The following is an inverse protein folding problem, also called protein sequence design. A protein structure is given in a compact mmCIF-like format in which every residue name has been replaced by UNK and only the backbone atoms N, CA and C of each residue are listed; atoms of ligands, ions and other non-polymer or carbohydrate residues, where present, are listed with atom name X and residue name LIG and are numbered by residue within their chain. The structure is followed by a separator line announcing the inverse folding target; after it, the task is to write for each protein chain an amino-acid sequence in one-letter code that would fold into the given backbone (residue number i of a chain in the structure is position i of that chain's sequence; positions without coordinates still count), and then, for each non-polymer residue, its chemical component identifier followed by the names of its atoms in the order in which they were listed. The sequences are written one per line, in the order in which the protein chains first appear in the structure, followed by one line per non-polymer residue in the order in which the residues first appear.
data_IF_089792197558
#
_entry.id   IF_089792197558
#
_cell.length_a   1.000
_cell.length_b   1.000
_cell.length_c   1.000
_cell.angle_alpha   90.00
_cell.angle_beta   90.00
_cell.angle_gamma   90.00
#
_symmetry.space_group_name_H-M   'P 1'
#
loop_
_entity.id
_entity.type
_entity.pdbx_description
1 polymer ?
#
# COMPACT_ATOMS: atom_id res chain seq x y z
N UNK A 1 -2.91 54.65 26.20
CA UNK A 1 -1.68 54.22 24.98
C UNK A 1 -1.99 52.71 24.96
N UNK A 2 -3.05 52.48 24.02
CA UNK A 2 -3.20 50.86 23.55
C UNK A 2 -1.90 50.23 23.23
N UNK A 3 -1.64 48.77 23.40
CA UNK A 3 -1.52 47.59 22.82
C UNK A 3 -2.68 46.28 22.96
N UNK A 4 -3.45 46.27 22.04
CA UNK A 4 -3.87 44.91 22.20
C UNK A 4 -3.20 43.62 21.29
N UNK A 5 -3.97 42.23 21.96
CA UNK A 5 -3.44 41.30 20.67
C UNK A 5 -2.88 40.11 21.21
N UNK A 6 -3.13 39.27 20.96
CA UNK A 6 -4.23 38.43 20.70
C UNK A 6 -3.72 36.87 20.60
N UNK A 7 -4.76 35.63 20.70
CA UNK A 7 -4.32 34.04 19.76
C UNK A 7 -2.72 33.57 20.69
N UNK A 8 -3.48 32.70 21.57
CA UNK A 8 -2.99 31.09 22.01
C UNK A 8 -3.96 30.55 20.54
N UNK A 9 -2.90 29.98 19.91
CA UNK A 9 -3.80 28.75 18.64
C UNK A 9 -3.61 27.69 19.17
N UNK A 10 -5.03 26.87 18.57
CA UNK A 10 -5.66 26.15 18.66
C UNK A 10 -4.35 24.89 18.58
N UNK A 11 -4.81 23.68 19.18
CA UNK A 11 -3.95 22.75 19.01
C UNK A 11 -4.81 21.48 18.19
N UNK A 12 -4.27 21.51 16.91
CA UNK A 12 -4.56 21.08 15.56
C UNK A 12 -4.21 19.15 16.08
N UNK A 13 -4.74 18.65 16.79
CA UNK A 13 -4.80 17.45 16.31
C UNK A 13 -5.04 16.50 15.17
N UNK A 14 -4.75 16.36 14.17
CA UNK A 14 -5.21 15.67 13.33
C UNK A 14 -4.07 15.25 12.22
N UNK A 15 -2.91 15.06 12.36
CA UNK A 15 -2.26 14.12 11.92
C UNK A 15 -2.67 13.35 11.26
N UNK A 16 -3.29 14.14 10.07
CA UNK A 16 -3.87 13.01 8.65
C UNK A 16 -2.21 12.93 7.97
N UNK A 17 -1.68 12.26 8.05
CA UNK A 17 -0.25 11.99 7.75
C UNK A 17 -0.13 11.83 6.17
N UNK A 18 0.81 13.05 5.70
CA UNK A 18 0.86 13.46 4.48
C UNK A 18 2.04 12.85 3.61
N UNK A 19 0.82 11.92 2.99
CA UNK A 19 1.62 11.09 1.73
C UNK A 19 1.17 11.37 0.59
N UNK A 20 2.00 11.93 -0.24
CA UNK A 20 1.45 12.41 -1.93
C UNK A 20 1.26 11.56 -2.47
N UNK A 21 0.33 11.26 -3.36
CA UNK A 21 0.52 10.51 -4.27
C UNK A 21 -0.53 8.79 -3.71
N UNK A 22 -0.44 8.91 -3.02
CA UNK A 22 -1.02 7.62 -2.26
C UNK A 22 -2.55 6.90 -1.78
N UNK A 23 -3.42 6.39 -1.95
CA UNK A 23 -4.79 6.40 -1.42
C UNK A 23 -4.81 5.08 -0.93
N UNK A 24 -5.61 4.86 0.37
CA UNK A 24 -5.54 3.71 1.15
C UNK A 24 -5.20 3.39 2.70
N UNK A 25 -5.15 2.32 3.44
CA UNK A 25 -5.05 2.45 4.57
C UNK A 25 -3.77 2.31 5.13
N UNK A 26 -2.75 2.58 6.19
CA UNK A 26 -1.60 2.45 7.22
C UNK A 26 -2.72 1.59 8.40
N UNK A 27 -1.74 0.55 8.87
CA UNK A 27 -2.32 -0.27 10.14
C UNK A 27 -0.80 -0.30 10.42
N UNK A 28 -1.12 0.46 12.25
CA UNK A 28 0.16 0.54 13.12
C UNK A 28 0.14 -0.64 14.16
N UNK A 29 1.25 -1.44 14.09
CA UNK A 29 1.68 -2.19 15.57
C UNK A 29 1.18 -1.95 16.44
N UNK A 30 0.75 -2.69 17.68
CA UNK A 30 0.97 -2.38 18.95
C UNK A 30 1.92 -1.85 19.12
N UNK A 31 2.28 -1.21 20.34
CA UNK A 31 3.29 -0.98 21.43
C UNK A 31 4.38 -1.85 21.97
N UNK A 32 5.22 -1.92 21.33
CA UNK A 32 6.43 -3.24 21.88
C UNK A 32 6.39 -4.42 20.46
N UNK A 33 5.79 -4.28 20.02
CA UNK A 33 5.34 -5.63 18.71
C UNK A 33 5.69 -4.92 17.64
N UNK A 34 5.73 -5.84 16.47
CA UNK A 34 5.79 -5.53 14.64
C UNK A 34 5.07 -6.74 13.81
N UNK A 35 4.95 -5.94 13.03
CA UNK A 35 4.63 -7.24 12.38
C UNK A 35 4.97 -8.03 11.75
N UNK A 36 4.45 -9.97 11.78
CA UNK A 36 5.47 -10.68 11.22
C UNK A 36 4.78 -11.17 9.51
N UNK A 37 3.54 -10.97 9.49
CA UNK A 37 2.99 -10.90 8.11
C UNK A 37 1.79 -9.98 8.03
N UNK A 38 1.93 -9.67 6.83
CA UNK A 38 0.82 -8.87 6.31
C UNK A 38 0.13 -9.55 5.21
N UNK A 39 -1.66 -10.11 5.38
CA UNK A 39 -1.42 -10.98 4.79
C UNK A 39 -3.35 -10.48 4.16
N UNK A 40 -3.84 -10.76 3.23
CA UNK A 40 -4.90 -11.09 3.33
C UNK A 40 -5.46 -12.47 3.26
N UNK A 41 -5.08 -12.65 4.61
CA UNK A 41 -5.24 -14.77 4.78
C UNK A 41 -5.33 -14.93 5.99
N UNK A 42 -6.69 -15.32 6.56
CA UNK A 42 -6.91 -16.86 7.59
C UNK A 42 -8.10 -17.31 6.54
N UNK A 43 -8.40 -18.37 5.81
CA UNK A 43 -9.46 -19.18 5.10
C UNK A 43 -9.48 -18.32 4.02
N UNK A 44 -9.07 -18.84 2.54
CA UNK A 44 -10.06 -19.08 1.17
C UNK A 44 -10.45 -17.52 0.84
N UNK A 45 -10.60 -16.59 1.45
CA UNK A 45 -11.39 -15.26 0.09
C UNK A 45 -10.67 -13.84 0.71
N UNK A 46 -9.27 -14.03 -0.20
CA UNK A 46 -8.74 -12.61 -0.32
C UNK A 46 -8.40 -11.94 -1.47
N UNK A 47 -8.36 -10.79 -2.12
CA UNK A 47 -8.33 -10.30 -3.10
C UNK A 47 -8.33 -8.73 -3.16
N UNK A 48 -7.69 -8.36 -4.20
CA UNK A 48 -8.67 -7.04 -4.76
C UNK A 48 -8.71 -6.94 -6.52
N UNK A 49 -10.08 -6.84 -6.82
CA UNK A 49 -10.00 -6.96 -8.19
C UNK A 49 -9.43 -5.90 -8.91
N UNK A 50 -8.73 -6.35 -9.87
CA UNK A 50 -8.51 -5.22 -10.91
C UNK A 50 -8.94 -4.92 -11.54
N UNK A 51 -9.18 -3.30 -11.20
CA UNK A 51 -10.38 -2.36 -12.09
C UNK A 51 -10.06 -2.30 -13.62
N UNK A 52 -11.04 -1.62 -14.09
CA UNK A 52 -10.69 -1.51 -15.69
C UNK A 52 -9.92 -0.23 -15.46
N UNK A 53 -8.89 -0.57 -15.88
CA UNK A 53 -7.54 0.61 -16.06
C UNK A 53 -7.62 1.19 -17.26
N UNK A 54 -8.18 2.12 -17.56
CA UNK A 54 -7.63 3.27 -18.77
C UNK A 54 -7.13 4.36 -18.90
N UNK A 55 -5.95 5.16 -19.60
CA UNK A 55 -5.56 6.54 -19.95
C UNK A 55 -4.18 5.78 -20.05
N UNK A 56 -3.09 6.94 -19.95
CA UNK A 56 -1.98 7.14 -20.08
C UNK A 56 -1.12 7.61 -18.84
N UNK A 57 -1.78 8.02 -17.93
CA UNK A 57 -1.12 7.92 -16.45
C UNK A 57 -1.12 6.69 -15.50
N UNK A 58 -0.10 6.60 -14.63
CA UNK A 58 0.76 5.39 -14.16
C UNK A 58 -0.35 4.84 -12.53
N UNK A 59 -0.05 3.56 -12.17
CA UNK A 59 -0.99 3.23 -11.48
C UNK A 59 -0.13 2.13 -10.72
N UNK A 60 0.35 2.49 -9.32
CA UNK A 60 -0.13 0.78 -8.86
C UNK A 60 -0.79 0.38 -7.31
N UNK A 61 -1.26 -0.79 -7.56
CA UNK A 61 -2.44 -1.31 -6.31
C UNK A 61 -1.10 -2.61 -5.59
N UNK A 62 -0.86 -2.25 -4.35
CA UNK A 62 -0.08 -2.88 -3.84
C UNK A 62 -0.29 -3.35 -2.34
N UNK A 63 0.30 -4.39 -1.25
CA UNK A 63 0.44 -4.22 -0.22
C UNK A 63 1.84 -4.90 0.05
N UNK A 64 2.12 -4.04 1.70
CA UNK A 64 3.38 -3.98 1.76
C UNK A 64 3.81 -3.81 3.80
N UNK A 65 4.92 -3.73 4.32
CA UNK A 65 4.98 -3.49 5.49
C UNK A 65 6.23 -2.47 5.15
N UNK A 66 5.90 -1.91 6.25
CA UNK A 66 7.13 -0.67 6.99
C UNK A 66 7.18 0.78 6.24
N UNK A 67 6.12 1.16 5.62
CA UNK A 67 6.27 2.29 5.10
C UNK A 67 5.54 3.44 6.04
N UNK A 68 6.58 4.19 6.31
CA UNK A 68 6.43 4.70 7.50
C UNK A 68 7.19 6.23 7.69
N UNK A 69 7.18 7.23 8.39
CA UNK A 69 7.64 8.88 8.29
C UNK A 69 9.51 8.47 8.60
N UNK A 70 9.55 6.82 9.26
CA UNK A 70 10.63 7.30 9.80
C UNK A 70 11.55 6.06 9.29
N UNK A 71 11.24 5.62 8.11
CA UNK A 71 12.19 4.78 7.53
C UNK A 71 11.57 4.21 5.79
N UNK A 72 12.11 4.03 4.78
CA UNK A 72 11.67 3.99 3.42
C UNK A 72 11.57 2.36 3.04
N UNK A 73 12.18 1.44 3.98
CA UNK A 73 12.39 0.39 3.38
C UNK A 73 10.96 -0.74 3.52
N UNK A 74 10.53 -0.95 2.32
CA UNK A 74 9.21 -1.43 2.00
C UNK A 74 9.39 -3.32 1.48
N UNK A 75 9.10 -3.89 2.25
CA UNK A 75 8.86 -5.34 1.69
C UNK A 75 7.25 -5.79 0.89
N UNK A 76 7.01 -5.56 -0.13
CA UNK A 76 5.99 -5.73 -0.83
C UNK A 76 5.46 -6.14 -2.09
N UNK A 77 4.41 -6.43 -2.24
CA UNK A 77 4.33 -6.74 -3.59
C UNK A 77 2.75 -6.28 -4.44
N UNK A 78 2.73 -6.24 -5.98
CA UNK A 78 1.17 -6.41 -6.07
C UNK A 78 1.54 -5.89 -7.94
N UNK A 79 0.27 -5.16 -8.06
CA UNK A 79 0.48 -4.60 -9.89
C UNK A 79 1.22 -3.91 -9.87
N UNK A 80 1.09 -3.01 -11.19
CA UNK A 80 1.47 -1.69 -11.55
C UNK A 80 0.84 -1.47 -13.50
N UNK A 81 0.34 -0.48 -13.32
CA UNK A 81 -0.34 -0.35 -14.59
C UNK A 81 0.99 1.51 -15.54
N UNK A 82 0.97 0.81 -16.68
CA UNK A 82 1.78 1.69 -17.65
C UNK A 82 1.59 1.08 -18.68
N UNK A 83 -0.01 1.23 -19.43
CA UNK A 83 -0.20 1.36 -20.53
C UNK A 83 -0.57 0.14 -20.57
N UNK A 84 0.53 -0.90 -19.93
CA UNK A 84 -0.21 -2.59 -19.51
C UNK A 84 0.33 -2.82 -18.11
N UNK A 85 -0.26 -3.91 -17.91
CA UNK A 85 -0.60 -4.44 -16.93
C UNK A 85 0.67 -5.28 -16.45
N UNK A 86 0.99 -5.19 -15.51
CA UNK A 86 2.48 -6.28 -14.83
C UNK A 86 1.68 -6.49 -13.26
N UNK A 87 2.55 -7.75 -13.01
CA UNK A 87 2.52 -8.15 -11.33
C UNK A 87 4.12 -8.14 -10.69
N UNK A 88 4.11 -7.91 -9.73
CA UNK A 88 5.54 -7.64 -9.07
C UNK A 88 5.59 -7.95 -7.57
N UNK A 89 7.16 -8.18 -7.11
CA UNK A 89 7.25 -7.83 -5.90
C UNK A 89 8.31 -7.44 -5.82
N UNK A 90 8.98 -6.80 -4.32
CA UNK A 90 10.18 -5.81 -4.16
C UNK A 90 10.48 -6.23 -2.54
N UNK A 91 11.83 -5.68 -2.03
CA UNK A 91 12.23 -4.82 -0.89
C UNK A 91 12.95 -3.62 -1.45
N UNK A 92 12.06 -2.61 -1.30
CA UNK A 92 12.35 -1.26 -1.43
C UNK A 92 13.73 -0.87 -0.60
N UNK A 93 14.32 -0.32 -0.69
CA UNK A 93 14.96 0.42 -2.00
C UNK A 93 15.64 -0.29 -3.01
N UNK A 94 15.69 -1.56 -3.47
CA UNK A 94 16.27 -2.49 -3.75
C UNK A 94 15.34 -2.96 -5.32
N UNK A 95 15.75 -3.41 -6.05
CA UNK A 95 15.51 -3.52 -7.64
C UNK A 95 14.05 -3.84 -7.21
N UNK A 96 12.87 -4.16 -8.35
CA UNK A 96 11.71 -4.48 -8.45
C UNK A 96 11.64 -5.86 -9.26
N UNK A 97 11.07 -6.41 -8.98
CA UNK A 97 10.92 -8.39 -9.51
C UNK A 97 9.75 -8.13 -10.17
N UNK A 98 9.80 -8.26 -11.37
CA UNK A 98 8.69 -8.48 -12.46
C UNK A 98 8.39 -10.09 -12.33
N UNK A 99 7.31 -10.29 -11.91
CA UNK A 99 6.41 -11.12 -11.89
C UNK A 99 5.30 -12.30 -13.07
N UNK A 100 4.99 -11.11 -13.81
CA UNK A 100 4.23 -11.29 -14.47
C UNK A 100 4.01 -12.94 -15.68
N UNK A 101 5.48 -13.04 -16.01
CA UNK A 101 5.76 -13.92 -16.79
C UNK A 101 4.89 -15.39 -16.00
N UNK A 102 4.80 -15.31 -14.71
CA UNK A 102 4.40 -16.76 -14.19
C UNK A 102 3.14 -16.63 -13.70
N UNK A 103 2.88 -14.88 -12.90
CA UNK A 103 1.64 -14.69 -12.90
C UNK A 103 0.75 -13.16 -13.56
N UNK A 104 0.56 -13.33 -14.91
CA UNK A 104 0.02 -12.72 -15.65
C UNK A 104 -1.61 -11.77 -14.65
N UNK A 105 -1.50 -10.63 -15.84
CA UNK A 105 -2.66 -9.69 -14.67
C UNK A 105 -3.53 -9.10 -16.07
N UNK A 106 -4.43 -8.82 -15.43
CA UNK A 106 -5.55 -8.64 -16.38
C UNK A 106 -6.81 -7.87 -15.94
N UNK A 107 -7.55 -6.95 -16.17
CA UNK A 107 -8.81 -5.90 -15.85
C UNK A 107 -9.40 -7.40 -15.37
N UNK A 108 -9.86 -7.33 -14.20
CA UNK A 108 -11.23 -7.88 -13.73
C UNK A 108 -10.67 -9.36 -12.76
N UNK A 109 -9.32 -9.26 -13.16
CA UNK A 109 -8.77 -10.60 -12.16
C UNK A 109 -8.65 -9.93 -10.80
N UNK A 110 -8.95 -11.45 -10.07
CA UNK A 110 -8.59 -11.24 -8.54
C UNK A 110 -7.50 -11.84 -8.14
N UNK A 111 -6.92 -10.67 -7.22
CA UNK A 111 -5.28 -10.77 -6.79
C UNK A 111 -4.97 -10.40 -5.19
N UNK A 112 -4.66 -11.64 -5.22
CA UNK A 112 -3.76 -12.03 -3.65
C UNK A 112 -2.40 -11.44 -3.54
N UNK A 113 -2.26 -10.71 -2.40
CA UNK A 113 -0.85 -10.46 -2.12
C UNK A 113 -0.56 -10.97 -1.17
N UNK A 114 0.69 -11.65 -0.13
CA UNK A 114 1.12 -12.40 1.20
C UNK A 114 2.38 -11.81 1.21
N UNK A 115 2.37 -11.00 2.38
CA UNK A 115 4.03 -10.29 2.71
C UNK A 115 4.14 -11.19 4.03
N UNK A 116 5.59 -11.95 4.02
CA UNK A 116 5.83 -12.11 5.53
C UNK A 116 7.35 -11.70 5.58
N UNK A 117 7.39 -11.26 6.39
CA UNK A 117 8.82 -10.93 7.36
C UNK A 117 9.68 -11.76 7.70
N UNK A 118 10.94 -12.02 7.31
CA UNK A 118 11.70 -12.77 8.14
C UNK A 118 12.90 -11.74 8.50
N UNK A 119 14.53 -12.43 9.06
CA UNK A 119 15.50 -11.83 9.87
C UNK A 119 15.91 -11.02 8.95
N UNK A 120 16.03 -11.40 7.80
CA UNK A 120 16.79 -10.87 6.73
C UNK A 120 16.09 -10.41 4.86
N UNK A 121 15.17 -9.83 5.46
CA UNK A 121 14.19 -9.37 4.41
C UNK A 121 12.67 -10.52 4.62
N UNK A 122 12.62 -11.19 3.35
CA UNK A 122 11.08 -12.17 3.54
C UNK A 122 10.83 -12.38 2.49
N UNK A 123 9.30 -13.04 2.11
CA UNK A 123 8.63 -13.52 1.21
C UNK A 123 7.45 -12.77 1.01
N UNK A 124 7.31 -12.95 -0.50
CA UNK A 124 6.15 -11.86 -1.62
C UNK A 124 5.50 -12.80 -2.08
N UNK A 125 4.33 -13.31 -1.48
CA UNK A 125 3.14 -14.15 -2.44
C UNK A 125 2.44 -13.56 -3.27
N UNK A 126 2.18 -13.58 -4.53
CA UNK A 126 1.24 -13.17 -5.41
C UNK A 126 0.54 -14.44 -6.37
N UNK A 127 -0.66 -13.93 -6.39
CA UNK A 127 -2.03 -15.10 -6.79
C UNK A 127 -2.52 -14.76 -7.98
N UNK A 128 -2.69 -14.79 -9.17
CA UNK A 128 -3.98 -14.53 -9.71
C UNK A 128 -4.98 -15.56 -9.50
N UNK A 129 -5.83 -15.29 -8.80
CA UNK A 129 -6.93 -16.15 -8.37
C UNK A 129 -7.80 -16.73 -9.72
N UNK A 130 -7.90 -16.02 -10.43
CA UNK A 130 -8.99 -15.75 -11.81
C UNK A 130 -8.15 -17.22 -12.52
N UNK A 131 -6.82 -17.13 -12.56
CA UNK A 131 -6.29 -17.94 -13.47
C UNK A 131 -5.65 -19.17 -12.81
N UNK A 132 -5.67 -18.98 -11.20
CA UNK A 132 -4.86 -19.99 -10.62
C UNK A 132 -3.18 -20.39 -10.88
N UNK A 133 -2.93 -18.82 -11.05
CA UNK A 133 -1.42 -18.46 -11.09
C UNK A 133 -0.61 -18.27 -9.65
N UNK A 134 0.48 -18.58 -9.50
CA UNK A 134 0.79 -18.19 -8.02
C UNK A 134 2.40 -18.36 -8.35
N UNK A 135 2.49 -17.74 -7.64
CA UNK A 135 4.54 -17.13 -7.07
C UNK A 135 4.62 -16.90 -5.69
N UNK A 136 5.89 -17.28 -5.13
CA UNK A 136 6.78 -17.20 -3.80
C UNK A 136 8.04 -16.37 -4.53
N UNK A 137 8.32 -14.88 -4.13
CA UNK A 137 9.34 -14.51 -4.50
C UNK A 137 10.26 -14.51 -2.71
N UNK A 138 11.30 -15.09 -2.47
CA UNK A 138 12.19 -14.92 -1.50
C UNK A 138 13.14 -13.61 -1.89
N UNK A 139 12.91 -12.66 -0.62
CA UNK A 139 13.55 -11.41 -0.93
C UNK A 139 14.43 -10.94 0.15
N UNK A 140 15.93 -10.61 -0.15
CA UNK A 140 16.70 -10.28 0.85
C UNK A 140 16.62 -8.54 1.13
N UNK A 141 17.11 -8.39 2.04
CA UNK A 141 17.46 -6.83 2.15
C UNK A 141 18.47 -6.37 0.75
N UNK A 142 18.56 -5.05 0.10
CA UNK A 142 19.40 -5.17 -0.86
C UNK A 142 20.87 -4.35 -0.50
N UNK A 143 22.07 -4.81 -1.17
CA UNK A 143 22.57 -4.56 -1.04
C UNK A 143 23.02 -2.93 -0.14
N UNK A 144 23.80 -2.48 0.82
CA UNK A 144 23.78 -1.33 1.72
C UNK A 144 22.78 -0.90 2.40
N UNK A 145 21.45 -1.80 2.73
CA UNK A 145 20.90 -1.58 3.39
C UNK A 145 20.74 -2.55 4.79
N UNK A 146 20.78 -1.87 5.90
CA UNK A 146 20.50 -3.13 6.98
C UNK A 146 19.16 -3.61 7.06
N UNK A 147 19.30 -5.32 7.30
CA UNK A 147 18.06 -5.71 7.16
C UNK A 147 17.00 -5.47 8.39
N UNK A 148 17.96 -4.96 9.69
CA UNK A 148 17.15 -4.24 11.17
C UNK A 148 16.40 -2.94 10.65
N UNK A 149 16.58 -2.24 9.59
CA UNK A 149 16.11 -1.45 8.94
C UNK A 149 14.80 -1.18 8.60
N UNK A 150 14.31 -2.33 7.96
CA UNK A 150 12.67 -2.94 8.39
C UNK A 150 11.96 -2.91 9.61
N UNK A 151 11.59 -2.10 9.99
CA UNK A 151 11.14 -1.89 11.35
C UNK A 151 9.67 -2.98 11.56
N UNK A 152 8.89 -3.34 10.34
CA UNK A 152 8.05 -3.68 10.25
C UNK A 152 6.57 -2.76 11.18
N UNK A 153 6.58 -1.86 11.64
CA UNK A 153 5.55 -1.60 12.14
C UNK A 153 4.58 -0.86 11.70
N UNK A 154 4.29 -1.27 10.69
CA UNK A 154 3.19 -0.90 9.45
C UNK A 154 2.67 -1.96 8.44
N UNK A 155 1.66 -2.09 8.52
CA UNK A 155 0.93 -2.74 7.26
C UNK A 155 0.14 -1.93 6.20
N UNK A 156 0.49 -1.91 5.15
CA UNK A 156 0.22 -0.87 3.94
C UNK A 156 -0.74 -1.70 3.04
N UNK A 157 -1.80 -1.04 2.71
CA UNK A 157 -3.10 -1.08 1.59
C UNK A 157 -2.68 -0.15 1.09
N UNK A 158 -2.20 0.11 -0.62
CA UNK A 158 -2.75 1.32 -1.15
C UNK A 158 -2.66 1.27 -2.84
N UNK A 159 -3.28 1.89 -3.22
CA UNK A 159 -3.69 2.41 -4.84
C UNK A 159 -2.94 3.73 -4.70
N UNK A 160 -1.59 3.66 -5.37
CA UNK A 160 -0.44 4.75 -5.89
C UNK A 160 -0.58 5.20 -7.22
N UNK A 161 -0.67 6.63 -7.35
CA UNK A 161 -0.54 7.71 -8.28
C UNK A 161 1.12 7.73 -8.99
N UNK A 162 1.99 6.67 -9.66
CA UNK A 162 3.09 5.88 -9.75
C UNK A 162 3.67 6.85 -10.86
N UNK A 163 4.76 7.58 -10.08
CA UNK A 163 5.30 8.55 -11.40
C UNK A 163 6.73 8.43 -11.00
N UNK A 164 7.70 8.15 -12.12
CA UNK A 164 8.56 7.85 -12.70
C UNK A 164 9.65 8.94 -13.55
N UNK A 165 9.38 10.02 -13.34
CA UNK A 165 10.08 11.59 -13.87
C UNK A 165 9.75 11.89 -12.82
N UNK A 166 10.82 12.46 -12.25
CA UNK A 166 11.06 13.77 -11.27
C UNK A 166 10.06 14.80 -11.53
N UNK A 167 9.88 15.10 -10.98
CA UNK A 167 8.79 16.55 -10.04
C UNK A 167 7.21 16.31 -11.70
N UNK A 168 7.02 15.31 -11.89
CA UNK A 168 5.68 14.57 -12.36
C UNK A 168 5.02 15.59 -11.50
N UNK A 169 3.54 15.82 -12.11
CA UNK A 169 2.45 16.22 -11.04
C UNK A 169 1.73 14.75 -11.23
N UNK A 170 0.96 14.72 -9.94
CA UNK A 170 0.58 13.43 -9.55
C UNK A 170 -1.17 13.32 -10.65
N UNK A 171 -1.29 12.39 -10.92
CA UNK A 171 -2.08 12.24 -12.13
C UNK A 171 -2.88 10.44 -11.92
N UNK A 172 -3.83 10.17 -12.12
CA UNK A 172 -4.49 9.49 -11.74
C UNK A 172 -4.95 8.40 -12.70
N UNK A 173 -5.06 7.33 -13.29
CA UNK A 173 -5.83 6.49 -14.93
C UNK A 173 -7.36 6.84 -14.48
N UNK A 174 -8.11 6.39 -15.31
CA UNK A 174 -9.41 6.14 -14.54
C UNK A 174 -9.45 4.01 -14.28
N UNK A 175 -9.68 4.40 -12.69
CA UNK A 175 -9.34 3.29 -12.03
C UNK A 175 -10.49 2.88 -11.13
N UNK A 176 -11.71 3.78 -11.63
CA UNK A 176 -13.28 3.82 -10.58
C UNK A 176 -12.78 3.15 -8.77
N UNK A 177 -13.30 1.85 -8.70
CA UNK A 177 -12.88 1.99 -7.56
C UNK A 177 -12.11 0.40 -7.38
N UNK A 178 -11.05 0.30 -6.09
CA UNK A 178 -10.17 -0.74 -5.80
C UNK A 178 -10.68 -0.56 -4.57
N UNK A 179 -11.22 -2.28 -4.53
CA UNK A 179 -11.52 -2.84 -3.25
C UNK A 179 -10.45 -3.82 -2.61
N UNK A 180 -9.74 -3.56 -1.34
CA UNK A 180 -9.33 -4.30 -0.73
C UNK A 180 -9.69 -5.11 0.60
N UNK A 181 -9.99 -6.52 -0.43
CA UNK A 181 -11.22 -7.35 0.66
C UNK A 181 -10.47 -8.42 1.75
N UNK A 182 -11.13 -8.62 2.64
CA UNK A 182 -10.29 -9.60 3.95
C UNK A 182 -9.18 -9.22 4.24
N UNK A 183 -8.77 -7.52 4.98
CA UNK A 183 -7.68 -7.25 5.10
C UNK A 183 -6.83 -8.07 6.50
N UNK A 184 -5.82 -8.40 6.37
CA UNK A 184 -5.33 -8.99 7.71
C UNK A 184 -3.87 -8.63 8.03
N UNK A 185 -3.33 -8.03 9.13
CA UNK A 185 -2.44 -7.85 9.41
C UNK A 185 -1.69 -8.90 11.15
N UNK A 186 -0.78 -9.64 11.15
CA UNK A 186 -0.58 -10.80 11.76
C UNK A 186 0.91 -9.93 12.54
N UNK A 187 1.25 -10.04 14.06
CA UNK A 187 2.13 -9.46 14.49
C UNK A 187 3.05 -10.68 15.11
N UNK A 188 4.11 -10.52 15.19
CA UNK A 188 5.33 -11.24 15.93
C UNK A 188 4.81 -12.26 17.20
N UNK A 189 3.84 -11.48 17.73
CA UNK A 189 3.55 -12.03 18.82
C UNK A 189 2.05 -13.08 18.68
N UNK A 190 1.97 -13.06 17.33
CA UNK A 190 0.60 -13.66 16.60
C UNK A 190 -0.52 -12.41 16.81
N UNK A 191 -0.70 -11.85 17.14
CA UNK A 191 -2.07 -10.85 17.56
C UNK A 191 -2.57 -10.45 16.14
N UNK A 192 -3.58 -10.72 15.75
CA UNK A 192 -4.31 -10.42 14.17
C UNK A 192 -4.86 -8.64 14.66
N UNK A 193 -4.33 -7.75 14.47
CA UNK A 193 -4.51 -6.55 14.55
C UNK A 193 -5.81 -5.65 13.68
N UNK A 194 -7.21 -5.38 14.26
CA UNK A 194 -8.33 -5.09 13.61
C UNK A 194 -7.73 -3.76 12.63
N UNK A 195 -8.60 -3.83 11.18
CA UNK A 195 -8.42 -2.66 10.12
C UNK A 195 -9.05 -1.88 10.07
N UNK A 196 -10.16 -1.86 11.38
CA UNK A 196 -10.59 -0.21 11.86
C UNK A 196 -9.52 0.80 12.62
N UNK A 197 -8.80 -0.18 12.95
CA UNK A 197 -7.52 0.86 13.78
C UNK A 197 -6.68 1.71 12.66
N UNK A 198 -6.34 1.21 11.49
CA UNK A 198 -5.78 1.96 10.05
C UNK A 198 -6.11 3.44 10.26
N UNK A 199 -4.96 4.05 10.13
CA UNK A 199 -4.91 5.65 9.29
C UNK A 199 -5.50 5.31 7.83
N UNK A 200 -5.95 6.69 7.38
CA UNK A 200 -6.97 6.87 5.99
C UNK A 200 -5.75 7.84 5.28
N UNK A 201 -5.43 7.28 3.79
CA UNK A 201 -4.93 8.14 3.22
C UNK A 201 -5.86 8.48 1.81
N UNK A 202 -5.34 9.68 1.52
CA UNK A 202 -5.97 9.88 0.25
C UNK A 202 -5.07 10.51 -1.15
N UNK A 203 -5.28 10.10 -2.22
CA UNK A 203 -4.05 10.32 -3.44
C UNK A 203 -4.62 12.08 -3.67
N UNK A 204 -3.89 12.92 -3.25
CA UNK A 204 -3.58 14.12 -3.24
C UNK A 204 -2.10 14.78 -4.48
N UNK A 205 -2.75 15.86 -5.28
CA UNK A 205 -1.52 16.70 -5.95
C UNK A 205 -1.21 17.56 -4.91
N UNK A 206 0.14 18.20 -5.25
CA UNK A 206 0.60 19.23 -4.92
C UNK A 206 -0.29 20.22 -4.88
N UNK A 207 -1.52 20.79 -5.68
CA UNK A 207 -2.22 21.92 -5.83
C UNK A 207 -3.33 21.53 -4.72
N UNK A 208 -3.56 20.41 -3.90
CA UNK A 208 -4.49 20.22 -2.75
C UNK A 208 -5.75 19.63 -3.83
N UNK A 209 -5.57 19.38 -4.67
CA UNK A 209 -6.47 18.67 -5.77
C UNK A 209 -6.51 16.98 -4.92
N UNK A 210 -7.48 16.59 -4.94
CA UNK A 210 -7.81 15.11 -4.11
C UNK A 210 -8.62 14.05 -5.36
N UNK A 211 -7.69 12.88 -5.39
CA UNK A 211 -8.05 11.99 -6.67
C UNK A 211 -8.40 10.84 -5.85
N UNK A 212 -8.51 10.72 -4.70
CA UNK A 212 -9.27 9.51 -4.61
C UNK A 212 -10.28 9.63 -2.89
N UNK A 213 -11.18 9.05 -2.73
CA UNK A 213 -11.55 8.69 -1.20
C UNK A 213 -11.44 7.57 -0.72
N UNK A 214 -10.77 7.51 -0.04
CA UNK A 214 -10.70 5.80 0.81
C UNK A 214 -11.61 5.60 1.80
N UNK A 215 -12.26 4.72 1.90
CA UNK A 215 -13.34 4.15 3.26
C UNK A 215 -12.53 2.74 3.65
N UNK A 216 -12.48 3.22 5.05
CA UNK A 216 -12.43 1.51 5.82
C UNK A 216 -13.44 1.13 6.55
N UNK A 217 -13.91 -0.27 6.26
CA UNK A 217 -15.00 -1.29 6.74
C UNK A 217 -14.44 -2.18 7.58
N UNK A 218 -14.86 -2.93 8.75
CA UNK A 218 -14.23 -3.81 9.66
C UNK A 218 -14.38 -5.29 8.34
N UNK A 219 -14.24 -4.97 7.32
CA UNK A 219 -14.19 -6.48 6.17
C UNK A 219 -13.48 -5.78 4.84
N UNK A 220 -13.12 -4.37 4.92
CA UNK A 220 -12.29 -4.03 3.61
C UNK A 220 -11.96 -2.74 3.90
N UNK A 221 -11.18 -2.38 2.82
CA UNK A 221 -10.66 -0.67 2.07
C UNK A 221 -10.99 -0.56 0.79
N UNK A 222 -11.49 0.61 0.57
CA UNK A 222 -12.06 0.69 -0.54
C UNK A 222 -11.36 1.98 -1.03
N UNK A 223 -11.18 2.34 -2.23
CA UNK A 223 -10.34 3.35 -3.04
C UNK A 223 -11.06 3.89 -3.79
N UNK A 224 -12.00 4.88 -4.21
CA UNK A 224 -12.43 5.25 -5.27
C UNK A 224 -11.96 6.52 -5.73
N UNK A 225 -11.51 6.66 -7.21
CA UNK A 225 -11.37 7.66 -7.80
C UNK A 225 -12.34 8.75 -7.95
N UNK A 226 -12.08 9.95 -7.13
CA UNK A 226 -13.06 11.10 -7.71
C UNK A 226 -12.27 11.79 -8.90
N UNK A 227 -13.47 12.17 -9.65
CA UNK A 227 -13.71 12.89 -10.59
C UNK A 227 -13.69 14.20 -10.40
N UNK A 228 -12.94 14.67 -10.95
CA UNK A 228 -12.27 16.53 -10.90
C UNK A 228 -12.46 17.00 -12.03
#
# INVERSE_FOLDING_TARGET
MRITALLACWVSTASAAFDLNRGGAVLKAPAGDSFATVTGTVSDFHAFTVPSLSGTNRLSIWVGIGDTLEQDNILGGGIVYNSTLKSFSAYFPGPVTDTTSTVPVANGNSITVTVNVATAGGTVTIENRTQNKRTTQTLAAPTGVDPSDLTALVADWFVQAYQVIPGQLVATPSFGTVTFTAVSATTKSGVNVPISGAGKYEIQGTSGQIYSKTTISGTGISVQRQTV
#
